data_IF_616967707383
#
_entry.id   IF_616967707383
#
_cell.length_a   1.000
_cell.length_b   1.000
_cell.length_c   1.000
_cell.angle_alpha   90.00
_cell.angle_beta   90.00
_cell.angle_gamma   90.00
#
_symmetry.space_group_name_H-M   'P 1'
#
loop_
_entity.id
_entity.type
_entity.pdbx_description
1 polymer ?
#
# COMPACT_ATOMS: atom_id res chain seq x y z
N UNK A 1 27.72 8.82 3.45
CA UNK A 1 26.89 7.68 2.38
C UNK A 1 25.18 7.78 3.01
N UNK A 2 24.72 7.79 3.99
CA UNK A 2 23.58 7.94 4.53
C UNK A 2 22.76 9.50 3.99
N UNK A 3 23.51 10.55 3.81
CA UNK A 3 22.83 11.49 2.70
C UNK A 3 22.07 11.70 1.73
N UNK A 4 22.35 10.30 0.99
CA UNK A 4 21.66 10.19 0.03
C UNK A 4 20.67 9.25 -0.32
N UNK A 5 20.41 8.97 0.55
CA UNK A 5 18.63 7.78 0.54
C UNK A 5 17.68 8.74 1.37
N UNK A 6 16.65 8.29 1.06
CA UNK A 6 15.52 8.82 2.02
C UNK A 6 14.94 7.93 3.02
N UNK A 7 15.01 6.92 2.42
CA UNK A 7 14.73 5.55 3.62
C UNK A 7 15.64 4.43 2.81
N UNK A 8 16.03 3.30 3.54
CA UNK A 8 16.65 2.44 3.03
C UNK A 8 15.76 1.30 2.60
N UNK A 9 15.81 0.47 1.67
CA UNK A 9 14.48 -0.43 1.10
C UNK A 9 14.04 -1.88 1.70
N UNK A 10 15.09 -1.75 2.35
CA UNK A 10 14.74 -3.10 3.30
C UNK A 10 13.47 -2.54 4.54
N UNK A 11 14.07 -1.54 5.38
CA UNK A 11 12.77 -0.61 5.79
C UNK A 11 11.80 -0.40 5.60
N UNK A 12 11.84 -0.27 4.38
CA UNK A 12 10.71 0.09 3.17
C UNK A 12 9.61 -0.88 3.22
N UNK A 13 10.62 -1.95 2.90
CA UNK A 13 10.05 -3.41 2.45
C UNK A 13 8.80 -3.71 4.02
N UNK A 14 9.28 -3.64 5.10
CA UNK A 14 9.36 -4.46 5.86
C UNK A 14 7.77 -3.25 6.70
N UNK A 15 8.01 -2.07 6.72
CA UNK A 15 6.22 -1.59 6.62
C UNK A 15 5.45 -1.62 5.91
N UNK A 16 5.85 -1.75 4.64
CA UNK A 16 4.92 -1.81 3.72
C UNK A 16 4.06 -3.58 3.91
N UNK A 17 4.84 -4.57 4.08
CA UNK A 17 4.56 -5.83 4.43
C UNK A 17 3.97 -5.66 5.84
N UNK A 18 4.02 -5.31 6.80
CA UNK A 18 3.33 -5.49 7.90
C UNK A 18 1.82 -4.47 7.70
N UNK A 19 1.84 -3.99 6.32
CA UNK A 19 -0.02 -3.35 6.40
C UNK A 19 -0.74 -4.46 5.12
N UNK A 20 0.49 -4.93 4.53
CA UNK A 20 -0.26 -6.08 3.12
C UNK A 20 -0.60 -7.63 4.06
N UNK A 21 -0.12 -7.94 4.84
CA UNK A 21 -0.18 -8.95 5.61
C UNK A 21 -1.63 -9.30 6.12
N UNK A 22 -2.15 -7.90 6.46
CA UNK A 22 -3.81 -7.71 6.70
C UNK A 22 -4.46 -8.27 5.74
N UNK A 23 -4.34 -8.05 4.54
CA UNK A 23 -4.93 -8.55 3.24
C UNK A 23 -4.86 -9.52 3.03
N UNK A 24 -3.11 -9.93 2.86
CA UNK A 24 -3.09 -11.81 2.04
C UNK A 24 -3.42 -12.90 3.01
N UNK A 25 -3.95 -13.82 1.78
CA UNK A 25 -4.40 -14.82 2.76
C UNK A 25 -5.71 -14.65 3.30
N UNK A 26 -6.60 -13.57 3.12
CA UNK A 26 -8.28 -13.18 3.48
C UNK A 26 -9.25 -13.58 2.55
N UNK A 27 -10.19 -13.42 3.29
CA UNK A 27 -11.56 -12.82 2.47
C UNK A 27 -11.60 -11.11 2.45
N UNK A 28 -11.78 -10.73 1.60
CA UNK A 28 -11.49 -9.48 1.24
C UNK A 28 -12.77 -8.68 1.74
N UNK A 29 -14.01 -9.93 1.70
CA UNK A 29 -15.52 -9.28 2.52
C UNK A 29 -15.38 -8.88 3.88
N UNK A 30 -14.24 -9.67 4.73
CA UNK A 30 -14.33 -9.38 5.98
C UNK A 30 -13.88 -8.19 6.50
N UNK A 31 -12.88 -7.70 5.60
CA UNK A 31 -12.62 -6.38 5.65
C UNK A 31 -13.05 -5.31 5.18
N UNK A 32 -13.61 -5.20 3.94
CA UNK A 32 -14.30 -4.07 3.52
C UNK A 32 -15.99 -4.71 3.00
N UNK A 33 -16.87 -3.84 3.16
CA UNK A 33 -18.30 -3.64 2.84
C UNK A 33 -17.90 -4.01 0.87
N UNK A 34 -17.49 -3.35 0.74
CA UNK A 34 -16.78 -3.30 -0.83
C UNK A 34 -15.95 -3.24 -1.44
N UNK A 35 -15.26 -4.57 -1.18
CA UNK A 35 -13.32 -5.02 -1.83
C UNK A 35 -13.44 -4.22 -3.38
N UNK A 36 -13.47 -3.22 -3.67
CA UNK A 36 -12.98 -2.91 -4.55
C UNK A 36 -11.85 -2.47 -5.23
N UNK A 37 -10.96 -2.30 -6.39
CA UNK A 37 -9.43 -1.92 -6.32
C UNK A 37 -9.26 -0.60 -5.98
N UNK A 38 -10.26 0.08 -5.99
CA UNK A 38 -10.18 1.51 -5.23
C UNK A 38 -10.31 1.85 -3.72
N UNK A 39 -11.11 1.25 -3.22
CA UNK A 39 -11.20 1.14 -1.50
C UNK A 39 -9.94 0.45 -0.95
N UNK A 40 -9.20 -0.58 -1.44
CA UNK A 40 -8.22 -1.41 -1.09
C UNK A 40 -6.91 -0.44 -1.44
N UNK A 41 -6.87 0.62 -2.31
CA UNK A 41 -5.64 1.50 -2.52
C UNK A 41 -5.71 2.70 -1.43
N UNK A 42 -7.31 2.93 -1.21
CA UNK A 42 -7.22 4.23 -0.66
C UNK A 42 -6.79 3.54 1.12
N UNK A 43 -7.40 2.60 1.48
CA UNK A 43 -7.05 1.65 2.47
C UNK A 43 -5.41 1.46 2.87
N UNK A 44 -5.01 0.87 1.66
CA UNK A 44 -3.72 0.75 1.69
C UNK A 44 -2.64 2.28 1.82
N UNK A 45 -3.19 2.96 1.64
CA UNK A 45 -2.43 4.29 1.21
C UNK A 45 -2.76 5.06 2.89
N UNK A 46 -4.08 5.10 3.50
CA UNK A 46 -4.43 5.96 4.62
C UNK A 46 -3.30 5.06 5.57
N UNK A 47 -3.09 3.81 5.72
CA UNK A 47 -2.43 2.49 6.71
C UNK A 47 -0.67 2.91 6.41
N UNK A 48 -0.32 3.85 5.17
CA UNK A 48 1.29 3.99 4.90
C UNK A 48 1.37 5.10 4.67
N UNK A 49 0.51 6.35 5.00
CA UNK A 49 1.00 7.56 4.67
C UNK A 49 1.99 8.23 5.84
N UNK A 50 1.31 7.51 7.08
CA UNK A 50 2.37 7.97 8.02
C UNK A 50 3.25 7.20 8.49
N UNK A 51 3.44 5.98 8.05
CA UNK A 51 5.00 5.22 8.03
C UNK A 51 5.63 5.17 7.18
N UNK A 52 5.67 5.54 6.20
CA UNK A 52 6.69 5.57 5.31
C UNK A 52 6.45 7.04 4.28
N UNK A 53 7.41 8.01 3.89
CA UNK A 53 7.69 8.78 3.13
C UNK A 53 6.89 8.72 1.46
N UNK A 54 5.21 8.66 1.79
CA UNK A 54 4.12 8.35 0.50
C UNK A 54 4.17 8.98 0.00
N UNK A 55 4.49 8.92 -1.44
CA UNK A 55 4.05 9.46 -2.43
C UNK A 55 2.82 9.15 -3.12
N UNK A 56 3.16 7.86 -3.55
CA UNK A 56 1.85 7.36 -4.28
C UNK A 56 1.56 5.49 -3.71
N UNK A 57 0.70 5.08 -4.35
CA UNK A 57 0.26 3.71 -4.10
C UNK A 57 -0.48 3.38 -4.88
N UNK A 58 0.26 2.27 -6.21
CA UNK A 58 -0.81 1.60 -6.98
C UNK A 58 -0.59 -0.15 -6.74
N UNK A 59 -2.10 0.00 -7.01
CA UNK A 59 -2.78 -1.41 -6.98
C UNK A 59 -3.54 -1.99 -7.87
N UNK A 60 -2.51 -3.29 -8.03
CA UNK A 60 -3.01 -4.06 -9.59
C UNK A 60 -4.18 -5.35 -9.29
N UNK A 61 -5.19 -4.98 -9.89
CA UNK A 61 -6.27 -6.56 -9.92
C UNK A 61 -5.62 -7.36 -10.99
N UNK A 62 -5.15 -8.38 -10.89
CA UNK A 62 -4.53 -8.77 -12.16
C UNK A 62 -3.20 -8.29 -12.56
N UNK A 63 -2.69 -8.46 -14.08
CA UNK A 63 -1.97 -7.98 -14.67
C UNK A 63 -1.92 -6.53 -15.26
N UNK A 64 -3.34 -5.81 -15.63
CA UNK A 64 -3.12 -4.98 -16.69
C UNK A 64 -4.78 -3.68 -16.27
N UNK A 65 -5.07 -4.05 -14.88
CA UNK A 65 -5.69 -3.25 -14.13
C UNK A 65 -5.58 -2.62 -12.94
N UNK A 66 -5.19 -1.17 -12.64
CA UNK A 66 -4.82 -0.80 -11.75
C UNK A 66 -5.60 0.37 -11.17
N UNK A 67 -5.76 0.40 -9.49
CA UNK A 67 -6.19 2.23 -9.42
C UNK A 67 -4.85 2.35 -8.73
N UNK A 68 -4.41 4.12 -8.62
CA UNK A 68 -3.76 4.57 -8.24
C UNK A 68 -4.24 6.14 -7.70
N UNK A 69 -3.56 6.00 -6.18
CA UNK A 69 -3.56 7.48 -5.40
C UNK A 69 -2.52 7.81 -5.27
N UNK A 70 -2.10 9.04 -5.23
CA UNK A 70 -1.03 10.16 -5.68
C UNK A 70 -2.00 11.05 -4.30
N UNK A 71 -0.40 11.18 -3.49
CA UNK A 71 -0.26 12.72 -3.00
C UNK A 71 -0.63 13.93 -3.34
N UNK A 72 -1.14 14.68 -2.91
CA UNK A 72 -1.01 16.33 -3.98
C UNK A 72 0.28 17.13 -3.99
#
# INVERSE_FOLDING_TARGET
YEENMVIEFDKMKKLCWETIEQLDHRNLNDLFDFPTSENITEWIFENLKDKIPLHSVKFFEGTNKYCEITSD
#
